data_IF_102048887083
#
_entry.id   IF_102048887083
#
_cell.length_a   1.000
_cell.length_b   1.000
_cell.length_c   1.000
_cell.angle_alpha   90.00
_cell.angle_beta   90.00
_cell.angle_gamma   90.00
#
_symmetry.space_group_name_H-M   'P 1'
#
loop_
_entity.id
_entity.type
_entity.pdbx_description
1 polymer ?
#
# COMPACT_ATOMS: atom_id res chain seq x y z
N UNK A 1 -16.50 -8.21 -15.23
CA UNK A 1 -15.12 -8.51 -16.50
C UNK A 1 -14.38 -6.92 -15.86
N UNK A 2 -15.07 -5.81 -15.60
CA UNK A 2 -14.36 -4.98 -15.09
C UNK A 2 -13.86 -5.24 -13.59
N UNK A 3 -14.57 -5.81 -12.68
CA UNK A 3 -14.11 -6.11 -11.34
C UNK A 3 -13.12 -7.64 -11.41
N UNK A 4 -12.99 -8.13 -12.59
CA UNK A 4 -12.16 -9.53 -12.39
C UNK A 4 -10.78 -9.17 -12.47
N UNK A 5 -11.07 -7.17 -13.91
CA UNK A 5 -9.68 -7.09 -14.32
C UNK A 5 -8.92 -6.31 -13.08
N UNK A 6 -9.71 -5.34 -12.56
CA UNK A 6 -9.36 -4.45 -11.34
C UNK A 6 -8.69 -5.71 -10.43
N UNK A 7 -9.14 -6.55 -10.25
CA UNK A 7 -8.50 -8.01 -9.37
C UNK A 7 -7.22 -8.03 -10.12
N UNK A 8 -7.30 -8.53 -10.65
CA UNK A 8 -5.98 -9.01 -11.45
C UNK A 8 -4.35 -7.29 -11.41
N UNK A 9 -5.22 -6.79 -12.21
CA UNK A 9 -4.16 -5.52 -12.18
C UNK A 9 -3.82 -5.07 -10.38
N UNK A 10 -4.73 -5.25 -9.35
CA UNK A 10 -4.31 -4.94 -7.94
C UNK A 10 -3.16 -5.65 -7.75
N UNK A 11 -3.49 -7.06 -7.65
CA UNK A 11 -2.54 -8.31 -7.78
C UNK A 11 -1.13 -7.91 -8.16
N UNK A 12 -1.06 -7.51 -9.50
CA UNK A 12 0.11 -7.15 -10.41
C UNK A 12 1.02 -5.97 -10.04
N UNK A 13 0.30 -4.88 -9.45
CA UNK A 13 0.57 -3.83 -8.67
C UNK A 13 1.20 -4.56 -7.19
N UNK A 14 0.45 -5.29 -6.43
CA UNK A 14 1.46 -5.49 -5.07
C UNK A 14 2.41 -6.45 -5.06
N UNK A 15 2.69 -6.54 -6.58
CA UNK A 15 3.56 -8.06 -7.01
C UNK A 15 5.20 -6.83 -7.17
N UNK A 16 5.11 -5.73 -7.23
CA UNK A 16 5.84 -5.11 -8.06
C UNK A 16 6.07 -4.08 -6.62
N UNK A 17 5.63 -3.57 -5.95
CA UNK A 17 5.61 -1.98 -5.36
C UNK A 17 4.51 -2.57 -4.09
N UNK A 18 4.58 -1.83 -3.07
CA UNK A 18 4.45 -2.05 -1.56
C UNK A 18 3.11 -0.61 -1.81
N UNK A 19 2.07 -1.11 -1.44
CA UNK A 19 0.64 -0.26 -1.63
C UNK A 19 0.41 0.02 -0.02
N UNK A 20 -0.43 0.82 0.18
CA UNK A 20 -1.43 1.14 1.17
C UNK A 20 -2.69 0.42 0.60
N UNK A 21 -3.78 0.36 1.79
CA UNK A 21 -5.19 -0.14 1.20
C UNK A 21 -6.00 0.93 0.02
N UNK A 22 -6.01 2.28 0.54
CA UNK A 22 -6.39 3.12 -0.11
C UNK A 22 -5.63 3.85 -1.78
N UNK A 23 -4.11 4.03 -1.11
CA UNK A 23 -3.16 4.42 -2.07
C UNK A 23 -3.54 3.04 -3.57
N UNK A 24 -3.71 1.97 -3.04
CA UNK A 24 -3.97 1.01 -4.20
C UNK A 24 -5.51 1.21 -5.10
N UNK A 25 -6.28 1.34 -4.29
CA UNK A 25 -7.68 2.01 -4.95
C UNK A 25 -7.18 2.90 -5.27
N UNK A 26 -7.24 4.68 -4.85
CA UNK A 26 -6.53 5.47 -6.10
C UNK A 26 -5.71 5.10 -6.99
N UNK A 27 -5.15 4.17 -7.26
CA UNK A 27 -4.01 3.72 -8.55
C UNK A 27 -4.68 3.00 -9.21
N UNK A 28 -5.80 2.37 -9.05
CA UNK A 28 -6.75 1.40 -9.87
C UNK A 28 -7.69 2.70 -10.36
N UNK A 29 -8.12 3.24 -9.68
CA UNK A 29 -8.98 4.62 -10.18
C UNK A 29 -8.54 5.54 -10.98
N UNK A 30 -6.96 5.68 -11.15
CA UNK A 30 -6.25 6.62 -11.59
C UNK A 30 -5.97 5.52 -13.28
N UNK A 31 -5.98 4.50 -13.57
CA UNK A 31 -5.76 3.92 -14.48
C UNK A 31 -7.51 3.35 -14.95
N UNK A 32 -8.01 4.28 -14.39
CA UNK A 32 -9.39 4.40 -15.22
C UNK A 32 -10.61 3.32 -14.80
N UNK A 33 -10.07 2.59 -13.38
CA UNK A 33 -11.43 1.82 -13.07
C UNK A 33 -12.01 2.84 -12.51
N UNK A 34 -13.57 2.17 -11.82
CA UNK A 34 -14.60 3.11 -11.04
C UNK A 34 -14.19 2.87 -10.09
N UNK A 35 -14.33 3.62 -9.12
CA UNK A 35 -14.32 3.06 -7.15
C UNK A 35 -15.06 2.16 -6.75
N UNK A 36 -16.16 1.55 -7.45
CA UNK A 36 -16.57 0.76 -6.76
C UNK A 36 -15.93 -0.59 -7.40
N UNK A 37 -15.38 -1.06 -8.85
CA UNK A 37 -14.76 -1.68 -9.02
C UNK A 37 -12.75 -1.91 -8.56
N UNK A 38 -12.42 -0.43 -7.95
CA UNK A 38 -11.46 -0.51 -7.51
C UNK A 38 -11.14 -0.93 -6.22
N UNK A 39 -12.22 -0.15 -5.43
CA UNK A 39 -12.99 -0.73 -3.67
C UNK A 39 -13.41 -2.53 -3.73
N UNK A 40 -13.91 -3.19 -5.28
CA UNK A 40 -14.13 -4.24 -5.00
C UNK A 40 -12.95 -4.71 -5.00
N UNK A 41 -11.95 -4.72 -5.93
CA UNK A 41 -10.88 -5.52 -6.28
C UNK A 41 -9.57 -5.52 -5.28
N UNK A 42 -9.93 -4.39 -4.01
CA UNK A 42 -8.75 -4.50 -3.08
C UNK A 42 -9.28 -5.11 -1.92
N UNK A 43 -10.72 -5.06 -1.81
CA UNK A 43 -11.68 -6.07 -1.09
C UNK A 43 -11.37 -7.51 -1.49
N UNK A 44 -11.41 -8.04 -2.17
CA UNK A 44 -11.41 -9.64 -2.85
C UNK A 44 -10.12 -9.99 -2.51
N UNK A 45 -8.93 -9.52 -2.76
CA UNK A 45 -7.44 -10.01 -2.19
C UNK A 45 -6.92 -10.37 -1.07
N UNK A 46 -7.04 -11.20 -0.70
CA UNK A 46 -5.95 -11.63 0.79
C UNK A 46 -4.98 -10.86 0.77
N UNK A 47 -4.39 -9.75 1.24
CA UNK A 47 -3.31 -8.91 1.36
C UNK A 47 -3.24 -9.12 3.00
N UNK A 48 -1.96 -9.03 3.45
CA UNK A 48 -1.94 -8.34 5.05
C UNK A 48 -1.20 -7.09 4.35
N UNK A 49 -1.43 -6.37 4.86
CA UNK A 49 -1.68 -4.23 4.77
C UNK A 49 -0.28 -4.05 5.85
N UNK A 50 -0.16 -4.63 6.88
CA UNK A 50 0.84 -4.85 7.64
C UNK A 50 2.22 -4.93 7.06
N UNK A 51 2.27 -6.28 6.23
CA UNK A 51 3.61 -6.31 5.76
C UNK A 51 3.80 -5.50 4.40
N UNK A 52 2.84 -4.97 4.08
CA UNK A 52 2.72 -4.05 2.89
C UNK A 52 3.57 -2.70 3.60
N UNK A 53 2.91 -2.24 4.77
CA UNK A 53 3.51 -1.28 5.49
C UNK A 53 5.36 -1.22 5.84
N UNK A 54 5.82 -2.24 5.95
CA UNK A 54 6.99 -3.03 6.60
C UNK A 54 7.91 -3.16 4.91
N UNK A 55 7.16 -3.53 3.90
CA UNK A 55 7.86 -3.47 2.34
C UNK A 55 7.97 -1.98 2.29
N UNK A 56 7.02 -1.25 1.92
CA UNK A 56 7.30 0.33 1.81
C UNK A 56 8.10 1.31 2.78
N UNK A 57 8.27 0.91 4.16
CA UNK A 57 8.94 1.32 5.00
C UNK A 57 10.23 0.72 4.63
N UNK A 58 10.61 -0.48 4.23
CA UNK A 58 12.44 -0.68 3.99
C UNK A 58 12.55 -0.35 2.62
N UNK A 59 11.55 -0.03 1.77
CA UNK A 59 12.16 0.30 0.11
C UNK A 59 12.35 1.95 0.34
N UNK A 60 11.94 2.88 1.70
CA UNK A 60 12.13 3.99 1.62
C UNK A 60 13.45 4.27 2.24
N UNK A 61 13.65 3.45 3.18
CA UNK A 61 15.07 3.23 3.81
C UNK A 61 15.76 2.77 3.03
N UNK A 62 15.78 2.32 1.93
CA UNK A 62 17.13 2.01 1.34
C UNK A 62 17.33 3.03 -0.09
N UNK A 63 16.52 4.16 -0.08
CA UNK A 63 16.63 4.65 -1.03
C UNK A 63 16.89 6.19 -0.56
N UNK A 64 17.05 6.49 0.84
CA UNK A 64 16.93 7.44 1.66
C UNK A 64 17.30 7.40 3.31
N UNK A 65 17.91 8.34 3.81
CA UNK A 65 17.85 8.26 5.54
C UNK A 65 16.67 8.49 6.01
N UNK A 66 15.37 8.50 6.45
CA UNK A 66 14.50 8.90 7.32
C UNK A 66 14.24 8.28 8.93
N UNK A 67 14.51 9.77 9.20
CA UNK A 67 13.96 9.40 11.45
C UNK A 67 13.26 8.33 11.34
N UNK A 68 12.97 7.92 12.51
CA UNK A 68 11.28 7.15 12.94
C UNK A 68 10.11 7.96 12.46
N UNK A 69 9.98 9.50 13.35
CA UNK A 69 9.02 10.00 12.69
C UNK A 69 8.56 10.76 11.71
N UNK A 70 9.52 10.82 10.49
CA UNK A 70 9.78 10.83 9.69
C UNK A 70 9.08 10.05 8.72
N UNK A 71 9.50 8.74 8.82
CA UNK A 71 8.84 7.57 8.23
C UNK A 71 7.42 6.86 8.56
N UNK A 72 7.25 7.40 9.78
CA UNK A 72 5.70 7.27 9.98
C UNK A 72 4.70 7.94 9.14
N UNK A 73 5.08 9.72 9.28
CA UNK A 73 4.30 10.52 8.34
C UNK A 73 4.59 10.10 7.20
N UNK A 74 5.33 9.73 6.62
CA UNK A 74 5.31 9.15 5.29
C UNK A 74 4.45 8.57 4.97
N UNK A 75 4.42 7.18 5.69
CA UNK A 75 3.70 5.86 5.36
C UNK A 75 2.20 6.42 5.63
N UNK A 76 1.69 7.35 6.72
CA UNK A 76 0.68 8.08 6.55
C UNK A 76 -0.05 8.95 5.74
N UNK A 77 0.72 9.59 5.29
CA UNK A 77 0.59 9.99 4.09
C UNK A 77 0.06 9.09 2.41
N UNK A 78 1.12 8.13 2.79
CA UNK A 78 0.38 7.05 1.52
C UNK A 78 -0.56 6.20 1.82
N UNK A 79 -1.40 6.59 3.15
CA UNK A 79 -2.58 6.18 3.20
C UNK A 79 -2.57 5.20 4.47
N UNK A 80 -1.54 4.34 4.39
CA UNK A 80 -1.29 4.02 5.59
C UNK A 80 -2.08 4.26 7.41
N UNK A 81 -2.90 3.06 7.59
CA UNK A 81 -3.30 3.68 9.11
C UNK A 81 -2.28 4.05 10.26
N UNK A 82 -2.25 4.63 11.01
CA UNK A 82 -1.41 4.70 11.92
C UNK A 82 -0.61 3.24 12.43
N UNK A 83 -1.36 2.14 12.50
CA UNK A 83 -1.24 1.27 13.38
C UNK A 83 -0.37 0.34 12.53
N UNK A 84 -0.57 0.45 10.97
CA UNK A 84 0.00 -0.01 10.20
C UNK A 84 1.55 0.46 9.28
N UNK A 85 1.32 1.69 9.93
CA UNK A 85 2.75 2.85 9.59
C UNK A 85 3.07 2.19 10.97
N UNK A 86 3.06 2.66 12.46
CA UNK A 86 3.59 1.59 13.17
C UNK A 86 4.40 0.39 13.48
N UNK A 87 3.59 -0.64 12.83
CA UNK A 87 3.95 -2.01 12.56
C UNK A 87 4.98 -1.75 11.27
N UNK A 88 5.30 -1.05 10.46
CA UNK A 88 6.22 -1.11 8.99
C UNK A 88 7.30 -0.37 9.85
N UNK A 89 7.60 0.85 10.57
CA UNK A 89 8.40 1.26 11.08
C UNK A 89 9.52 0.34 12.37
N UNK A 90 8.31 -0.22 13.11
CA UNK A 90 9.28 -1.25 13.79
C UNK A 90 9.54 -2.41 13.13
N UNK A 91 9.41 -3.23 12.43
CA UNK A 91 9.57 -3.79 10.61
C UNK A 91 10.96 -3.70 10.14
N UNK A 92 11.45 -2.70 10.30
CA UNK A 92 13.03 -1.82 9.78
C UNK A 92 13.69 -2.30 11.16
N UNK A 93 13.69 -2.11 12.28
CA UNK A 93 14.39 -1.94 13.61
C UNK A 93 14.72 -0.42 14.06
N UNK A 94 13.81 0.38 13.15
CA UNK A 94 14.33 2.22 13.87
C UNK A 94 12.94 2.28 15.08
#
# INVERSE_FOLDING_TARGET
>A
MSQQNAVAKAKEYLSMSAFSRTGLIDQLEYEGFSTEDATYAVNTIAVDWNQQAAKKAKEYLSMSAFSRSGLLDQLAYEGFTPAQAQYGVAATGL
#
